data_IF_316798176245
#
_entry.id   IF_316798176245
#
_cell.length_a   1.000
_cell.length_b   1.000
_cell.length_c   1.000
_cell.angle_alpha   90.00
_cell.angle_beta   90.00
_cell.angle_gamma   90.00
#
_symmetry.space_group_name_H-M   'P 1'
#
loop_
_entity.id
_entity.type
_entity.pdbx_description
1 polymer ?
#
# COMPACT_ATOMS: atom_id res chain seq x y z
N UNK A 1 -26.24 -3.09 5.49
CA UNK A 1 -25.68 -3.65 6.99
C UNK A 1 -24.88 -1.66 7.71
N UNK A 2 -25.32 -0.74 8.85
CA UNK A 2 -24.99 0.05 8.74
C UNK A 2 -23.47 -0.30 8.72
N UNK A 3 -22.63 0.94 8.73
CA UNK A 3 -21.16 1.20 9.07
C UNK A 3 -21.21 1.99 10.70
N UNK A 4 -20.35 1.00 11.65
CA UNK A 4 -20.02 1.48 12.37
C UNK A 4 -18.12 2.02 12.89
N UNK A 5 -18.60 3.20 13.38
CA UNK A 5 -17.05 3.53 13.75
C UNK A 5 -15.95 2.46 14.85
N UNK A 6 -14.46 2.20 14.65
CA UNK A 6 -14.04 1.42 15.63
C UNK A 6 -13.11 2.00 16.09
N UNK A 7 -11.99 1.75 17.49
CA UNK A 7 -11.35 2.32 17.88
C UNK A 7 -10.01 2.45 17.24
N UNK A 8 -9.21 3.44 18.10
CA UNK A 8 -7.64 3.37 17.11
C UNK A 8 -7.23 2.46 17.58
N UNK A 9 -7.36 1.50 18.58
CA UNK A 9 -6.52 0.31 19.06
C UNK A 9 -7.13 -1.09 18.14
N UNK A 10 -8.36 -0.89 18.02
CA UNK A 10 -9.02 -1.73 17.29
C UNK A 10 -8.50 -1.95 15.62
N UNK A 11 -8.60 -0.78 15.10
CA UNK A 11 -8.26 -0.96 14.02
C UNK A 11 -6.79 -0.91 13.49
N UNK A 12 -5.38 -0.47 14.51
CA UNK A 12 -3.92 -0.89 14.52
C UNK A 12 -3.98 -2.31 14.18
N UNK A 13 -5.00 -3.20 15.62
CA UNK A 13 -4.42 -4.54 16.05
C UNK A 13 -5.15 -5.27 14.43
N UNK A 14 -6.24 -4.63 14.19
CA UNK A 14 -6.70 -5.51 12.82
C UNK A 14 -5.92 -5.34 11.41
N UNK A 15 -5.11 -4.32 11.39
CA UNK A 15 -4.13 -3.81 10.45
C UNK A 15 -2.93 -4.35 10.11
N UNK A 16 -2.19 -4.64 11.93
CA UNK A 16 -1.21 -5.25 12.33
C UNK A 16 -1.80 -6.88 11.92
N UNK A 17 -2.62 -7.44 12.73
CA UNK A 17 -2.67 -8.96 12.25
C UNK A 17 -2.95 -9.45 10.76
N UNK A 18 -3.63 -8.72 9.79
CA UNK A 18 -3.86 -9.08 8.79
C UNK A 18 -3.79 -8.69 7.60
N UNK A 19 -3.07 -7.33 7.68
CA UNK A 19 -1.99 -6.65 6.65
C UNK A 19 -0.68 -7.45 5.93
N UNK A 20 -0.93 -8.15 4.61
CA UNK A 20 -0.30 -9.08 4.53
C UNK A 20 1.12 -8.30 3.60
N UNK A 21 2.25 -8.04 3.95
CA UNK A 21 3.02 -7.08 3.51
C UNK A 21 4.59 -7.82 3.43
N UNK A 22 4.97 -7.57 2.52
CA UNK A 22 6.15 -7.78 1.95
C UNK A 22 7.50 -7.10 2.52
N UNK A 23 7.02 -5.75 3.21
CA UNK A 23 7.84 -4.66 3.47
C UNK A 23 8.01 -5.49 4.96
N UNK A 24 9.36 -5.13 5.51
CA UNK A 24 9.78 -5.73 7.02
C UNK A 24 9.11 -4.73 7.73
N UNK A 25 7.86 -4.90 7.69
CA UNK A 25 7.15 -4.30 9.48
C UNK A 25 7.64 -5.12 9.95
N UNK A 26 9.16 -5.27 10.27
CA UNK A 26 9.47 -5.55 11.85
C UNK A 26 9.02 -4.46 12.83
N UNK A 27 7.55 -4.38 13.17
CA UNK A 27 7.05 -3.90 14.04
C UNK A 27 6.09 -4.08 15.00
N UNK A 28 7.40 -4.08 16.68
CA UNK A 28 6.97 -4.41 18.12
C UNK A 28 5.38 -3.51 18.69
N UNK A 29 4.62 -3.43 17.46
CA UNK A 29 3.22 -3.29 18.12
C UNK A 29 3.28 -3.41 19.94
N UNK A 30 3.39 -1.98 20.70
CA UNK A 30 3.95 -1.63 21.90
C UNK A 30 2.63 -0.89 22.30
N UNK A 31 1.34 -1.54 22.69
CA UNK A 31 0.22 -0.68 23.67
C UNK A 31 0.01 -0.83 24.61
N UNK A 32 -0.06 0.04 25.47
CA UNK A 32 -0.63 0.20 27.31
C UNK A 32 -1.89 0.76 27.16
N UNK A 33 -2.81 0.19 27.72
CA UNK A 33 -4.20 0.43 28.26
C UNK A 33 -4.20 1.34 29.29
N UNK A 34 -4.46 2.50 29.34
CA UNK A 34 -5.01 2.98 30.68
C UNK A 34 -6.05 3.61 30.75
N UNK A 35 -7.06 3.05 32.08
CA UNK A 35 -8.05 3.55 32.55
C UNK A 35 -7.95 4.38 33.66
N UNK A 36 -9.15 4.80 34.68
CA UNK A 36 -8.60 5.10 35.75
C UNK A 36 -8.65 4.34 36.62
N UNK A 37 -8.83 2.64 36.61
CA UNK A 37 -8.39 1.45 37.36
C UNK A 37 -7.23 0.81 37.33
N UNK A 38 -6.54 1.51 36.37
CA UNK A 38 -4.89 0.86 36.18
C UNK A 38 -4.22 0.87 37.56
N UNK A 39 -3.31 0.09 37.75
CA UNK A 39 -2.57 -0.10 38.94
C UNK A 39 -0.79 0.21 37.90
N UNK A 40 -0.35 1.69 37.98
CA UNK A 40 0.39 1.81 37.92
C UNK A 40 1.91 0.88 37.93
N UNK A 41 1.95 0.87 39.04
CA UNK A 41 3.27 -0.11 39.47
C UNK A 41 3.59 -1.40 38.72
N UNK A 42 2.30 -2.03 38.57
CA UNK A 42 2.05 -3.19 37.20
C UNK A 42 1.96 -2.92 36.30
N UNK A 43 1.57 -1.87 35.65
CA UNK A 43 1.44 -1.21 34.12
C UNK A 43 3.46 -1.06 33.85
N UNK A 44 4.24 -0.69 34.78
CA UNK A 44 5.07 -0.47 34.48
C UNK A 44 6.27 -1.59 34.44
N UNK A 45 5.65 -2.66 35.23
CA UNK A 45 6.18 -3.87 35.26
C UNK A 45 6.11 -4.53 33.85
N UNK A 46 5.16 -4.49 33.43
CA UNK A 46 4.11 -5.54 31.90
C UNK A 46 5.13 -4.61 31.07
N UNK A 47 4.95 -3.31 31.53
CA UNK A 47 5.49 -2.62 29.44
C UNK A 47 6.40 -1.84 29.81
N UNK A 48 7.76 -2.05 30.41
CA UNK A 48 9.28 -1.28 30.62
C UNK A 48 9.49 -0.09 29.98
N UNK A 49 8.99 -0.40 28.50
CA UNK A 49 9.44 0.99 27.77
C UNK A 49 8.78 2.45 28.39
N UNK A 50 7.37 2.12 28.83
CA UNK A 50 6.88 3.60 29.17
C UNK A 50 7.39 4.15 30.55
N UNK A 51 8.81 3.98 30.77
CA UNK A 51 9.55 4.80 31.31
C UNK A 51 10.28 5.74 31.43
N UNK A 52 10.16 5.83 29.89
CA UNK A 52 10.63 7.53 29.04
C UNK A 52 9.29 8.81 29.31
N UNK A 53 9.43 9.72 29.75
CA UNK A 53 9.17 10.76 29.79
C UNK A 53 8.12 11.11 28.86
N UNK A 54 6.57 11.21 29.38
CA UNK A 54 5.24 11.55 28.71
C UNK A 54 5.19 12.82 29.53
N UNK A 55 4.39 13.49 28.72
CA UNK A 55 4.26 15.54 28.71
C UNK A 55 2.53 15.67 29.38
N UNK A 56 2.77 17.01 30.19
CA UNK A 56 1.54 17.11 30.93
C UNK A 56 0.23 17.52 29.90
N UNK A 57 -0.98 16.74 30.48
CA UNK A 57 -2.47 17.58 29.90
C UNK A 57 -3.39 17.15 31.08
N UNK A 58 -4.52 18.22 31.16
CA UNK A 58 -5.61 18.20 32.17
C UNK A 58 -6.92 17.80 31.53
N UNK A 59 -7.61 17.02 31.92
CA UNK A 59 -8.60 16.35 31.35
C UNK A 59 -8.78 15.18 31.89
N UNK A 60 -10.37 15.13 32.60
CA UNK A 60 -10.40 13.41 32.78
C UNK A 60 -10.59 12.69 31.63
N UNK A 61 -9.56 12.65 31.03
CA UNK A 61 -9.54 10.95 29.94
C UNK A 61 -9.44 9.76 30.45
N UNK A 62 -10.42 9.11 29.82
CA UNK A 62 -10.93 7.81 30.26
C UNK A 62 -10.23 6.70 29.38
N UNK A 63 -9.81 7.03 28.15
CA UNK A 63 -8.98 6.02 27.68
C UNK A 63 -7.85 6.09 26.76
N UNK A 64 -6.64 5.54 27.18
CA UNK A 64 -4.98 6.56 26.54
C UNK A 64 -4.67 5.24 25.69
N UNK A 65 -4.18 5.47 24.86
CA UNK A 65 -3.58 4.55 24.17
C UNK A 65 -1.78 5.35 23.64
N UNK A 66 -0.97 4.15 24.04
CA UNK A 66 0.12 5.33 24.27
C UNK A 66 1.12 3.91 23.49
N UNK A 67 2.07 4.74 22.73
CA UNK A 67 2.53 4.34 21.83
C UNK A 67 4.61 4.84 21.55
N UNK A 68 5.61 3.77 21.31
CA UNK A 68 6.95 4.12 20.96
C UNK A 68 6.68 5.80 20.40
N UNK A 69 7.16 6.89 20.33
CA UNK A 69 7.64 7.85 19.66
C UNK A 69 8.47 7.06 18.66
N UNK A 70 8.45 7.59 17.28
CA UNK A 70 8.94 7.38 16.00
C UNK A 70 9.58 8.59 15.48
N UNK A 71 11.07 9.15 15.29
CA UNK A 71 11.42 10.35 15.07
C UNK A 71 11.38 10.04 13.65
N UNK A 72 10.89 11.24 13.14
CA UNK A 72 10.79 11.73 11.41
C UNK A 72 10.85 13.09 11.10
N UNK A 73 11.30 12.78 9.92
CA UNK A 73 10.93 14.56 8.89
C UNK A 73 9.38 14.58 8.32
N UNK A 74 9.41 15.69 8.07
CA UNK A 74 7.69 16.13 7.45
C UNK A 74 8.08 15.63 6.31
N UNK A 75 8.51 15.35 5.22
CA UNK A 75 9.10 14.39 3.68
C UNK A 75 8.63 12.51 4.28
N UNK A 76 8.81 12.51 5.59
CA UNK A 76 8.85 11.08 5.97
C UNK A 76 6.41 10.64 6.33
N UNK A 77 5.46 11.77 6.13
CA UNK A 77 4.66 11.80 6.59
C UNK A 77 4.02 11.99 5.53
N UNK A 78 2.91 10.53 5.91
CA UNK A 78 2.11 11.05 4.08
C UNK A 78 0.61 10.54 5.03
N UNK A 79 -0.26 11.13 3.77
CA UNK A 79 -2.15 11.10 3.84
C UNK A 79 -2.29 9.74 3.02
N UNK A 80 -3.06 8.97 4.08
CA UNK A 80 -3.57 7.83 3.27
C UNK A 80 -5.03 7.13 3.65
N UNK A 81 -6.02 7.67 2.81
CA UNK A 81 -7.93 7.60 3.54
C UNK A 81 -8.46 6.42 2.21
N UNK A 82 -9.10 6.02 3.01
CA UNK A 82 -10.00 5.00 1.98
C UNK A 82 -11.51 5.05 2.26
N UNK A 83 -12.56 5.42 1.30
CA UNK A 83 -13.84 5.10 1.83
C UNK A 83 -14.68 4.68 0.77
N UNK A 84 -16.07 4.15 1.31
CA UNK A 84 -16.96 3.38 0.15
C UNK A 84 -17.43 4.40 -0.29
N UNK A 85 -17.67 4.23 -1.89
CA UNK A 85 -19.21 5.32 -2.21
C UNK A 85 -19.63 3.95 -3.19
N UNK A 86 -21.02 4.69 -3.64
CA UNK A 86 -21.74 3.81 -4.68
C UNK A 86 -21.22 3.39 -5.83
N UNK A 87 -20.26 3.88 -6.18
CA UNK A 87 -19.55 3.98 -7.43
C UNK A 87 -18.27 2.77 -7.13
N UNK A 88 -17.81 2.57 -5.97
CA UNK A 88 -17.11 1.80 -5.69
C UNK A 88 -16.22 2.70 -4.25
N UNK A 89 -14.83 1.95 -4.05
CA UNK A 89 -13.98 2.39 -3.24
C UNK A 89 -12.99 3.60 -3.71
N UNK A 90 -13.01 4.93 -2.60
CA UNK A 90 -12.53 6.09 -3.02
C UNK A 90 -11.40 5.78 -2.42
N UNK A 91 -9.87 6.01 -3.27
CA UNK A 91 -8.58 5.79 -2.18
C UNK A 91 -7.93 7.62 -2.37
N UNK A 92 -7.44 8.18 -1.49
CA UNK A 92 -6.96 9.36 -1.36
C UNK A 92 -5.79 9.08 -0.89
N UNK A 93 -5.14 9.69 -1.85
CA UNK A 93 -3.09 9.81 -1.36
C UNK A 93 -2.65 11.22 -1.26
N UNK A 94 -1.95 11.33 -0.09
CA UNK A 94 -1.64 13.08 -0.29
C UNK A 94 -0.04 12.69 0.35
N UNK A 95 1.13 13.30 -0.50
CA UNK A 95 2.79 13.00 -0.16
C UNK A 95 2.83 14.03 1.04
N UNK A 96 1.99 15.16 1.86
CA UNK A 96 2.36 15.84 2.88
C UNK A 96 1.34 15.54 3.80
N UNK A 97 1.78 14.74 4.43
CA UNK A 97 0.96 13.57 5.51
C UNK A 97 1.14 15.03 7.07
N UNK A 98 0.43 14.30 8.24
CA UNK A 98 0.70 15.02 9.08
C UNK A 98 -0.63 16.09 9.76
N UNK A 99 -0.96 16.60 11.12
CA UNK A 99 -1.61 17.47 11.54
C UNK A 99 -1.83 18.65 10.48
N UNK A 100 -1.10 19.05 9.69
CA UNK A 100 -1.15 20.58 9.08
C UNK A 100 -1.60 20.00 7.50
N UNK A 101 -1.90 18.66 7.26
CA UNK A 101 -2.64 18.37 5.74
C UNK A 101 -3.55 19.13 5.02
N UNK A 102 -4.11 19.83 6.13
CA UNK A 102 -5.57 20.84 6.14
C UNK A 102 -6.75 19.96 4.83
N UNK A 103 -7.38 20.93 3.78
CA UNK A 103 -8.06 20.07 3.25
C UNK A 103 -7.59 19.31 2.14
N UNK A 104 -7.65 17.98 2.71
CA UNK A 104 -7.21 16.77 2.15
C UNK A 104 -8.06 16.52 0.92
N UNK A 105 -9.28 16.69 0.88
CA UNK A 105 -9.60 16.36 -0.10
C UNK A 105 -10.24 17.16 -1.51
N UNK A 106 -9.03 18.30 -1.49
CA UNK A 106 -8.91 19.23 -2.29
C UNK A 106 -7.39 19.02 -2.70
N UNK A 107 -7.26 18.45 -2.17
CA UNK A 107 -5.33 18.43 -2.38
C UNK A 107 -4.96 17.44 -2.53
N UNK A 108 -5.39 15.55 -1.86
CA UNK A 108 -5.33 14.51 -2.00
C UNK A 108 -5.33 14.24 -3.83
N UNK A 109 -4.56 13.12 -4.27
CA UNK A 109 -4.97 12.58 -5.30
C UNK A 109 -5.76 11.16 -5.13
N UNK A 110 -6.72 11.19 -5.97
CA UNK A 110 -8.38 10.27 -5.66
C UNK A 110 -7.93 9.07 -7.22
N UNK A 111 -8.47 8.28 -6.65
CA UNK A 111 -8.67 6.80 -7.37
C UNK A 111 -9.82 6.28 -6.75
N UNK A 112 -10.04 5.62 -7.71
CA UNK A 112 -11.81 5.44 -7.90
C UNK A 112 -11.30 3.76 -8.46
N UNK A 113 -11.57 2.69 -7.63
CA UNK A 113 -11.69 1.23 -7.42
C UNK A 113 -13.53 1.08 -7.59
N UNK A 114 -13.47 1.39 -9.02
CA UNK A 114 -15.03 0.76 -9.59
C UNK A 114 -15.47 -0.66 -8.81
N UNK A 115 -16.97 -0.63 -8.65
CA UNK A 115 -17.46 -1.75 -8.52
C UNK A 115 -17.49 -2.36 -9.69
N UNK A 116 -16.92 -4.28 -10.31
CA UNK A 116 -17.29 -4.82 -11.39
C UNK A 116 -16.91 -4.62 -12.61
N UNK A 117 -15.52 -3.71 -12.44
CA UNK A 117 -15.50 -3.82 -13.51
C UNK A 117 -14.11 -4.44 -14.76
N UNK A 118 -15.30 -4.77 -16.33
CA UNK A 118 -14.98 -5.94 -17.07
C UNK A 118 -13.56 -6.18 -17.57
N UNK A 119 -12.62 -7.04 -17.78
CA UNK A 119 -11.56 -7.11 -18.48
C UNK A 119 -12.32 -6.40 -20.13
N UNK A 120 -11.16 -5.94 -20.41
CA UNK A 120 -11.21 -5.38 -22.33
C UNK A 120 -9.69 -5.15 -22.49
N UNK A 121 -10.02 -5.86 -23.68
CA UNK A 121 -8.92 -5.31 -24.76
C UNK A 121 -7.76 -3.93 -24.74
N UNK A 122 -8.59 -3.29 -24.23
CA UNK A 122 -8.20 -1.77 -23.81
C UNK A 122 -7.06 -2.02 -22.28
N UNK A 123 -6.88 -2.94 -21.66
CA UNK A 123 -5.62 -2.22 -20.50
C UNK A 123 -4.35 -2.32 -20.89
N UNK A 124 -4.26 -3.73 -22.13
CA UNK A 124 -2.57 -3.89 -22.70
C UNK A 124 -2.95 -2.84 -23.89
N UNK A 125 -3.24 -1.94 -24.39
CA UNK A 125 -3.43 -1.33 -25.35
C UNK A 125 -3.09 0.08 -24.74
N UNK A 126 -4.20 0.17 -23.78
CA UNK A 126 -3.63 1.62 -22.25
C UNK A 126 -2.03 1.80 -21.99
N UNK A 127 -1.69 0.93 -21.66
CA UNK A 127 0.14 0.58 -21.49
C UNK A 127 0.67 0.90 -22.78
N UNK A 128 0.36 0.03 -24.02
CA UNK A 128 1.35 0.79 -25.32
C UNK A 128 1.15 1.95 -25.41
N UNK A 129 -0.31 2.95 -25.30
CA UNK A 129 -0.46 4.42 -25.48
C UNK A 129 0.07 4.98 -25.04
N UNK A 130 0.11 4.80 -23.66
CA UNK A 130 1.14 5.35 -22.54
C UNK A 130 2.95 5.39 -22.94
N UNK A 131 3.40 4.10 -23.38
CA UNK A 131 4.72 3.96 -23.85
C UNK A 131 4.88 4.40 -25.18
N UNK A 132 4.04 4.45 -25.87
CA UNK A 132 4.23 5.46 -27.26
C UNK A 132 4.12 6.39 -27.50
N UNK A 133 3.26 7.23 -25.67
CA UNK A 133 3.86 8.50 -25.84
C UNK A 133 4.67 9.45 -24.70
N UNK A 134 5.44 8.31 -24.65
CA UNK A 134 6.64 8.53 -23.49
C UNK A 134 7.99 8.32 -24.16
N UNK A 135 9.08 8.93 -23.56
CA UNK A 135 10.14 8.47 -23.04
C UNK A 135 10.72 7.51 -22.70
N UNK A 136 10.09 7.23 -21.65
CA UNK A 136 10.04 6.00 -20.76
C UNK A 136 9.52 4.94 -21.23
N UNK A 137 9.94 3.30 -20.87
CA UNK A 137 9.47 1.94 -21.76
C UNK A 137 8.77 1.59 -20.72
N UNK A 138 7.34 1.04 -21.07
CA UNK A 138 5.97 1.07 -20.52
C UNK A 138 5.54 -0.67 -20.86
N UNK A 139 5.84 -1.47 -21.07
CA UNK A 139 5.50 -3.00 -21.16
C UNK A 139 4.38 -3.95 -20.20
N UNK A 140 3.36 -4.32 -21.27
CA UNK A 140 2.37 -5.04 -20.10
C UNK A 140 2.16 -6.34 -20.92
N UNK A 141 1.77 -7.59 -20.83
CA UNK A 141 1.11 -8.72 -21.09
C UNK A 141 0.64 -9.63 -20.05
N UNK A 142 -0.20 -9.62 -20.37
CA UNK A 142 -1.21 -10.32 -19.37
C UNK A 142 -1.18 -11.90 -20.34
N UNK A 143 -0.49 -12.93 -19.16
CA UNK A 143 -0.22 -14.66 -19.17
C UNK A 143 -1.62 -15.27 -18.85
N UNK A 144 -2.06 -15.17 -17.55
CA UNK A 144 -2.95 -14.97 -16.54
C UNK A 144 -4.08 -14.16 -16.03
N UNK A 145 -5.07 -13.94 -16.56
CA UNK A 145 -5.87 -12.88 -15.78
C UNK A 145 -6.14 -13.61 -14.02
N UNK A 146 -6.38 -14.46 -14.21
CA UNK A 146 -6.69 -15.18 -13.09
C UNK A 146 -5.22 -15.84 -11.80
N UNK A 147 -4.63 -15.27 -12.60
CA UNK A 147 -3.19 -16.01 -11.51
C UNK A 147 -2.92 -15.23 -10.57
N UNK A 148 -2.30 -15.67 -9.26
CA UNK A 148 -2.26 -14.64 -7.94
C UNK A 148 -0.98 -14.50 -7.76
N UNK A 149 -0.02 -14.39 -8.65
CA UNK A 149 1.18 -13.92 -8.83
C UNK A 149 1.38 -13.07 -10.17
N UNK A 150 1.25 -11.51 -9.39
CA UNK A 150 1.64 -10.26 -10.11
C UNK A 150 2.86 -9.61 -10.02
N UNK A 151 3.25 -9.10 -11.11
CA UNK A 151 4.88 -8.60 -11.04
C UNK A 151 4.44 -7.04 -11.79
N UNK A 152 5.33 -6.07 -11.19
CA UNK A 152 5.62 -4.73 -11.59
C UNK A 152 6.90 -4.54 -11.70
N UNK A 153 8.02 -4.94 -12.31
CA UNK A 153 9.26 -4.88 -12.20
C UNK A 153 10.13 -3.37 -13.06
N UNK A 154 11.04 -2.69 -12.07
CA UNK A 154 11.66 -2.08 -12.66
C UNK A 154 12.62 -2.39 -13.60
N UNK A 155 12.69 -2.28 -15.44
CA UNK A 155 13.75 -2.49 -15.82
C UNK A 155 13.31 -3.87 -16.67
N UNK A 156 13.61 -4.43 -18.62
CA UNK A 156 13.55 -5.23 -18.50
C UNK A 156 14.16 -6.38 -18.84
N UNK A 157 15.77 -6.03 -18.19
CA UNK A 157 16.39 -7.56 -17.84
C UNK A 157 16.04 -7.95 -16.33
N UNK A 158 15.80 -7.57 -15.58
CA UNK A 158 15.19 -7.42 -14.42
C UNK A 158 13.75 -8.36 -14.30
N UNK A 159 12.82 -7.55 -15.09
CA UNK A 159 11.70 -8.40 -15.25
C UNK A 159 11.79 -9.72 -15.89
N UNK A 160 12.69 -9.99 -16.87
CA UNK A 160 13.06 -11.64 -17.66
C UNK A 160 13.64 -12.40 -16.44
N UNK A 161 14.30 -11.56 -15.29
CA UNK A 161 15.28 -12.60 -14.18
C UNK A 161 13.53 -13.27 -13.02
N UNK A 162 13.11 -11.92 -12.45
CA UNK A 162 11.97 -11.84 -11.80
C UNK A 162 11.04 -13.23 -12.27
N UNK A 163 10.56 -13.02 -13.69
CA UNK A 163 9.86 -14.33 -14.16
C UNK A 163 10.13 -15.47 -14.10
N UNK A 164 12.08 -15.92 -14.67
CA UNK A 164 12.61 -17.05 -14.85
C UNK A 164 12.39 -17.62 -13.58
N UNK A 165 12.86 -16.83 -11.88
CA UNK A 165 12.39 -17.33 -10.74
C UNK A 165 11.25 -17.76 -10.29
N UNK A 166 10.18 -17.05 -10.88
CA UNK A 166 8.64 -17.59 -10.38
C UNK A 166 8.70 -19.20 -11.22
N UNK A 167 9.21 -18.70 -12.63
CA UNK A 167 8.82 -20.06 -13.23
C UNK A 167 9.73 -21.51 -12.73
N UNK A 168 10.58 -20.97 -12.16
CA UNK A 168 11.69 -22.37 -11.56
C UNK A 168 11.01 -22.69 -10.30
N UNK A 169 10.73 -21.78 -8.94
CA UNK A 169 9.62 -22.10 -8.33
C UNK A 169 8.72 -22.59 -8.58
N UNK A 170 8.03 -23.20 -9.68
CA UNK A 170 6.52 -23.68 -9.89
C UNK A 170 5.63 -22.65 -10.42
N UNK A 171 5.39 -21.29 -10.11
CA UNK A 171 4.62 -20.34 -10.06
C UNK A 171 4.34 -20.10 -11.67
N UNK A 172 4.33 -21.06 -12.44
CA UNK A 172 4.16 -20.39 -13.79
C UNK A 172 2.88 -20.00 -14.26
N UNK A 173 2.11 -21.36 -13.70
CA UNK A 173 0.53 -21.30 -13.73
C UNK A 173 -0.59 -20.00 -13.29
N UNK A 174 0.76 -19.60 -12.13
CA UNK A 174 0.35 -18.86 -11.07
C UNK A 174 0.76 -17.49 -12.18
N UNK A 175 1.34 -17.46 -12.78
CA UNK A 175 1.97 -16.08 -13.47
C UNK A 175 1.27 -15.19 -13.72
N UNK A 176 0.37 -13.77 -13.50
CA UNK A 176 -0.75 -13.79 -14.20
C UNK A 176 -0.10 -12.06 -15.14
N UNK A 177 0.62 -11.93 -15.38
CA UNK A 177 1.66 -10.71 -16.34
C UNK A 177 3.43 -10.60 -16.02
N UNK A 178 3.21 -10.67 -17.78
CA UNK A 178 4.45 -10.11 -18.14
C UNK A 178 4.99 -8.57 -18.36
N UNK A 179 5.39 -7.88 -17.62
CA UNK A 179 5.90 -6.61 -17.90
C UNK A 179 7.21 -5.58 -17.35
N UNK A 180 7.36 -4.59 -17.72
CA UNK A 180 8.44 -3.76 -17.02
C UNK A 180 8.23 -2.04 -17.49
N UNK A 181 8.42 -1.75 -16.20
CA UNK A 181 8.65 -0.27 -16.63
C UNK A 181 10.40 0.70 -16.28
N UNK A 182 10.82 1.24 -17.39
CA UNK A 182 12.05 1.16 -17.13
C UNK A 182 12.26 2.72 -18.35
N UNK A 183 13.56 3.58 -18.14
CA UNK A 183 13.97 4.36 -19.38
C UNK A 183 13.32 6.13 -18.04
N UNK A 184 13.66 5.95 -16.59
CA UNK A 184 12.67 7.10 -16.18
C UNK A 184 11.44 7.33 -16.01
N UNK A 185 10.70 6.45 -16.26
CA UNK A 185 9.00 7.05 -16.47
C UNK A 185 9.02 7.81 -15.27
N UNK A 186 7.91 9.41 -15.64
CA UNK A 186 7.34 10.17 -14.76
C UNK A 186 6.99 9.38 -13.68
N UNK A 187 6.38 10.57 -12.51
CA UNK A 187 5.44 9.63 -11.52
C UNK A 187 4.07 9.85 -11.88
N UNK A 188 3.21 10.59 -13.12
CA UNK A 188 1.97 10.63 -13.71
C UNK A 188 2.07 8.54 -14.61
N UNK A 189 3.37 8.79 -15.06
CA UNK A 189 3.21 7.06 -15.70
C UNK A 189 3.72 6.06 -15.02
N UNK A 190 4.24 6.14 -14.24
CA UNK A 190 4.53 5.29 -13.11
C UNK A 190 2.73 4.87 -12.20
N UNK A 191 2.29 5.91 -11.78
CA UNK A 191 0.94 6.02 -11.08
C UNK A 191 0.00 5.07 -11.97
N UNK A 192 -0.01 5.85 -13.46
CA UNK A 192 -0.87 4.94 -14.33
C UNK A 192 -0.53 3.67 -15.03
N UNK A 193 0.68 3.08 -15.00
CA UNK A 193 1.46 1.87 -15.20
C UNK A 193 0.31 0.74 -13.85
N UNK A 194 0.88 1.18 -12.70
CA UNK A 194 0.25 0.69 -11.27
C UNK A 194 -0.90 0.29 -11.24
N UNK A 195 -2.01 1.67 -11.45
CA UNK A 195 -3.16 1.77 -11.21
C UNK A 195 -3.81 0.57 -12.27
N UNK A 196 -3.13 0.62 -13.45
CA UNK A 196 -3.64 -0.46 -14.43
C UNK A 196 -3.43 -1.80 -13.85
N UNK A 197 -2.09 -2.60 -12.94
CA UNK A 197 -1.80 -3.26 -12.76
C UNK A 197 -2.93 -3.74 -11.76
N UNK A 198 -2.84 -2.87 -10.57
CA UNK A 198 -4.17 -3.16 -9.29
C UNK A 198 -5.52 -3.07 -9.78
N UNK A 199 -6.07 -2.47 -10.75
CA UNK A 199 -7.60 -2.52 -10.76
C UNK A 199 -7.16 -4.21 -12.18
N UNK A 200 -6.26 -4.76 -12.80
CA UNK A 200 -6.40 -6.02 -13.11
C UNK A 200 -6.36 -6.99 -11.85
N UNK A 201 -5.31 -6.87 -11.05
CA UNK A 201 -5.42 -7.81 -10.11
C UNK A 201 -6.52 -8.14 -9.01
N UNK A 202 -7.00 -6.81 -8.94
CA UNK A 202 -8.39 -6.57 -8.08
C UNK A 202 -10.04 -7.13 -8.69
N UNK A 203 -9.80 -7.39 -9.82
CA UNK A 203 -11.00 -7.69 -10.33
C UNK A 203 -12.03 -9.41 -9.88
N UNK A 204 -10.84 -10.07 -9.95
CA UNK A 204 -11.36 -11.29 -9.25
C UNK A 204 -10.53 -12.36 -7.42
N UNK A 205 -11.32 -12.09 -7.19
CA UNK A 205 -10.45 -12.95 -5.74
C UNK A 205 -9.76 -14.27 -6.25
N UNK A 206 -8.55 -14.75 -5.30
CA UNK A 206 -7.99 -16.22 -5.54
C UNK A 206 -8.10 -16.77 -4.16
N UNK A 207 -8.79 -18.05 -3.81
CA UNK A 207 -8.97 -18.76 -2.68
C UNK A 207 -7.49 -18.42 -2.00
N UNK A 208 -6.26 -18.40 -2.63
CA UNK A 208 -5.02 -18.48 -1.47
C UNK A 208 -4.41 -16.80 -1.20
N UNK A 209 -5.54 -15.80 -1.52
CA UNK A 209 -5.09 -14.52 -2.13
C UNK A 209 -4.11 -14.44 -3.28
N UNK A 210 -3.71 -12.81 -3.24
CA UNK A 210 -2.75 -12.75 -4.28
C UNK A 210 -1.51 -12.05 -3.83
N UNK A 211 -0.71 -11.79 -5.05
CA UNK A 211 0.89 -11.43 -3.92
C UNK A 211 1.07 -10.61 -5.24
N UNK A 212 2.19 -9.06 -5.10
CA UNK A 212 2.33 -8.23 -5.88
C UNK A 212 3.60 -8.37 -6.09
N UNK A 213 4.77 -8.54 -6.51
CA UNK A 213 6.09 -8.71 -6.76
C UNK A 213 6.84 -7.50 -7.21
N UNK A 214 6.80 -6.53 -6.19
CA UNK A 214 7.51 -4.64 -6.51
C UNK A 214 8.85 -5.28 -6.85
N UNK A 215 9.88 -5.15 -7.70
CA UNK A 215 11.13 -5.11 -8.24
C UNK A 215 12.33 -4.73 -8.94
N UNK A 216 13.16 -4.69 -9.25
CA UNK A 216 13.85 -4.13 -10.03
C UNK A 216 15.24 -4.47 -9.84
N UNK A 217 16.59 -4.08 -10.65
CA UNK A 217 17.78 -4.01 -10.38
C UNK A 217 17.70 -2.61 -9.98
N UNK A 218 19.37 -2.60 -9.58
CA UNK A 218 19.58 -1.07 -9.06
C UNK A 218 19.92 -0.44 -10.17
N UNK A 219 18.70 1.05 -9.97
CA UNK A 219 18.80 1.62 -11.41
C UNK A 219 19.95 2.46 -11.55
N UNK A 220 20.04 2.73 -12.24
CA UNK A 220 21.56 4.15 -12.99
C UNK A 220 21.06 5.39 -12.98
N UNK A 221 20.12 5.48 -13.29
CA UNK A 221 19.76 6.97 -13.73
C UNK A 221 18.22 7.52 -13.35
N UNK A 222 17.26 6.08 -13.11
CA UNK A 222 16.16 6.22 -12.59
C UNK A 222 15.88 6.89 -10.89
N UNK A 223 15.15 7.66 -10.73
CA UNK A 223 14.49 8.42 -9.50
C UNK A 223 13.90 7.61 -8.89
N UNK A 224 14.48 6.51 -7.77
CA UNK A 224 14.14 5.13 -6.89
C UNK A 224 13.03 6.26 -6.41
N UNK A 225 13.31 7.07 -5.60
CA UNK A 225 12.16 7.39 -4.47
C UNK A 225 10.93 7.95 -5.26
N UNK A 226 11.13 8.54 -6.65
CA UNK A 226 10.21 9.22 -7.23
C UNK A 226 9.27 7.73 -7.78
N UNK A 227 9.64 6.78 -8.11
CA UNK A 227 9.23 5.71 -8.57
C UNK A 227 8.28 4.64 -7.83
N UNK A 228 9.42 4.79 -6.21
CA UNK A 228 8.57 4.03 -5.17
C UNK A 228 7.90 4.59 -3.95
N UNK A 229 7.72 5.99 -4.25
CA UNK A 229 6.93 6.93 -3.85
C UNK A 229 5.22 6.31 -3.80
N UNK A 230 5.31 6.25 -5.27
CA UNK A 230 3.76 5.41 -6.07
C UNK A 230 3.20 4.13 -5.62
N UNK A 231 4.56 3.37 -5.65
CA UNK A 231 4.48 1.74 -5.57
C UNK A 231 4.52 1.61 -4.20
N UNK A 232 5.09 1.61 -3.04
CA UNK A 232 4.36 1.66 -1.93
C UNK A 232 2.93 1.97 -1.12
N UNK A 233 2.19 3.39 -2.13
CA UNK A 233 1.37 3.95 -1.98
C UNK A 233 -0.20 2.86 -2.88
N UNK A 234 0.22 2.13 -3.84
CA UNK A 234 0.16 1.16 -4.52
C UNK A 234 -0.26 -0.33 -3.64
N UNK A 235 0.70 -0.23 -3.12
CA UNK A 235 0.60 -1.80 -2.37
C UNK A 235 0.29 -1.74 -1.33
N UNK A 236 0.08 -0.63 -0.83
CA UNK A 236 -1.01 -0.88 0.61
C UNK A 236 -2.58 -0.39 0.03
N UNK A 237 -3.02 -0.61 -1.19
CA UNK A 237 -4.39 -0.82 -1.52
C UNK A 237 -4.53 -2.41 -1.88
N UNK A 238 -4.29 -2.67 -2.13
CA UNK A 238 -4.02 -3.88 -1.78
C UNK A 238 -4.16 -5.24 -1.08
N UNK A 239 -3.86 -4.52 0.43
CA UNK A 239 -3.81 -5.13 1.57
C UNK A 239 -5.04 -4.37 2.47
N UNK A 240 -5.60 -3.25 2.09
CA UNK A 240 -6.37 -2.71 2.81
C UNK A 240 -8.04 -2.98 2.43
N UNK A 241 -7.91 -4.24 1.35
CA UNK A 241 -8.96 -5.03 1.00
C UNK A 241 -9.19 -5.95 1.94
N UNK A 242 -8.80 -6.11 2.89
CA UNK A 242 -9.43 -7.18 3.90
C UNK A 242 -11.16 -6.89 4.34
N UNK A 243 -11.65 -6.34 4.01
CA UNK A 243 -13.40 -7.11 3.95
C UNK A 243 -13.49 -7.78 2.30
N UNK A 244 -12.47 -8.35 1.44
CA UNK A 244 -13.24 -9.18 0.34
C UNK A 244 -12.32 -10.29 0.34
#
# INVERSE_FOLDING_TARGET
MSAKAISEQTGKELLYKYICTSSAIQNRFKYARVTPDTDWARLTQDHPWLLSEIANAKGILKNFLIEPFVPHKQEEEFYVCIYAAREGDYVLFHHEGGVDVGDVDAKAQKFLVAVDEKLSESDEAYIADLDAKSGASLKLTILNPKGRIWTMVAGGGASVVYSDTICDLGGVNELANYGEYSGAPSEQQTYDYAKTILSLMTREKHPEGKILIIGGSIANFTNVAATFKIQTQLQALVQVGHVW
#
